data_IF_035014704472
#
_entry.id   IF_035014704472
#
_cell.length_a   1.000
_cell.length_b   1.000
_cell.length_c   1.000
_cell.angle_alpha   90.00
_cell.angle_beta   90.00
_cell.angle_gamma   90.00
#
_symmetry.space_group_name_H-M   'P 1'
#
loop_
_entity.id
_entity.type
_entity.pdbx_description
1 polymer ?
#
# COMPACT_ATOMS: atom_id res chain seq x y z
N UNK A 1 23.11 -48.01 47.98
CA UNK A 1 22.06 -46.84 47.66
C UNK A 1 22.49 -46.41 46.43
N UNK A 2 21.74 -45.99 45.30
CA UNK A 2 22.34 -45.80 43.82
C UNK A 2 21.25 -44.46 44.06
N UNK A 3 22.48 -43.08 43.60
CA UNK A 3 21.71 -41.90 43.64
C UNK A 3 20.81 -41.81 42.41
N UNK A 4 19.68 -41.21 42.63
CA UNK A 4 18.87 -41.14 41.96
C UNK A 4 19.09 -39.84 40.68
N UNK A 5 19.17 -39.89 39.53
CA UNK A 5 19.11 -39.23 38.05
C UNK A 5 18.21 -38.87 38.18
N UNK A 6 18.23 -37.58 38.92
CA UNK A 6 17.13 -36.09 38.03
C UNK A 6 16.73 -35.75 36.81
N UNK A 7 16.18 -36.08 36.13
CA UNK A 7 15.59 -35.54 34.50
C UNK A 7 15.31 -33.99 34.88
N UNK A 8 16.16 -32.97 34.17
CA UNK A 8 15.58 -31.38 34.45
C UNK A 8 15.24 -31.45 32.74
N UNK A 9 14.11 -30.84 32.38
CA UNK A 9 13.31 -31.16 31.00
C UNK A 9 13.58 -29.29 31.19
N UNK A 10 15.10 -28.66 30.61
CA UNK A 10 14.59 -27.70 30.14
C UNK A 10 13.92 -27.63 28.85
N UNK A 11 12.67 -26.90 29.11
CA UNK A 11 11.89 -26.17 28.22
C UNK A 11 12.50 -24.99 27.37
N UNK A 12 13.20 -25.76 25.96
CA UNK A 12 14.02 -24.65 25.39
C UNK A 12 12.73 -23.53 25.08
N UNK A 13 12.32 -22.52 25.30
CA UNK A 13 11.65 -21.76 24.94
C UNK A 13 12.03 -21.06 24.18
N UNK A 14 11.89 -21.11 22.78
CA UNK A 14 12.23 -20.00 21.28
C UNK A 14 11.93 -18.80 21.40
N UNK A 15 13.38 -18.52 21.71
CA UNK A 15 13.80 -16.66 21.68
C UNK A 15 13.05 -16.00 20.74
N UNK A 16 11.62 -15.25 21.12
CA UNK A 16 10.93 -14.47 19.93
C UNK A 16 11.63 -13.46 19.05
N UNK A 17 12.96 -13.42 19.14
CA UNK A 17 13.74 -12.51 18.26
C UNK A 17 14.37 -13.77 16.97
N UNK A 18 14.38 -15.28 17.48
CA UNK A 18 14.79 -16.23 16.56
C UNK A 18 13.25 -16.57 15.83
N UNK A 19 12.39 -16.69 16.03
CA UNK A 19 11.07 -16.67 15.40
C UNK A 19 10.51 -15.63 13.86
N UNK A 20 11.64 -14.10 13.91
CA UNK A 20 11.14 -13.26 13.40
C UNK A 20 12.07 -14.04 12.20
N UNK A 21 12.98 -14.45 12.11
CA UNK A 21 14.19 -14.69 10.82
C UNK A 21 13.73 -16.30 10.19
N UNK A 22 12.72 -16.48 10.49
CA UNK A 22 11.81 -17.80 9.58
C UNK A 22 10.33 -17.81 8.63
N UNK A 23 10.37 -16.40 8.83
CA UNK A 23 8.97 -16.17 7.69
C UNK A 23 9.21 -16.19 6.57
N UNK A 24 8.43 -16.71 5.70
CA UNK A 24 8.68 -16.72 4.15
C UNK A 24 8.18 -15.17 3.78
N UNK A 25 9.32 -14.63 3.16
CA UNK A 25 8.61 -13.60 1.77
C UNK A 25 7.82 -13.13 1.13
N UNK A 26 7.22 -12.25 1.53
CA UNK A 26 5.91 -11.57 0.44
C UNK A 26 5.81 -10.08 0.00
N UNK A 27 6.14 -10.07 -1.65
CA UNK A 27 6.25 -8.77 -2.35
C UNK A 27 5.11 -8.51 -2.63
N UNK A 28 5.14 -7.31 -2.56
CA UNK A 28 3.90 -6.33 -2.03
C UNK A 28 3.76 -4.82 -3.04
N UNK A 29 3.20 -5.06 -4.72
CA UNK A 29 3.48 -3.60 -4.98
C UNK A 29 2.00 -2.76 -4.26
N UNK A 30 2.25 -1.63 -3.87
CA UNK A 30 1.24 -0.50 -4.13
C UNK A 30 1.27 0.40 -4.76
N UNK A 31 -0.02 0.46 -5.56
CA UNK A 31 -0.79 0.59 -6.94
C UNK A 31 -1.54 1.71 -6.51
N UNK A 32 -1.54 2.84 -7.11
CA UNK A 32 -2.51 4.12 -6.86
C UNK A 32 -3.71 4.48 -7.96
N UNK A 33 -3.19 3.55 -9.09
CA UNK A 33 -3.93 4.02 -10.33
C UNK A 33 -3.17 5.00 -11.04
N UNK A 34 -2.16 5.88 -10.94
CA UNK A 34 -1.47 6.45 -11.54
C UNK A 34 -0.66 6.22 -12.94
N UNK A 35 0.05 7.12 -13.01
CA UNK A 35 1.24 6.82 -14.18
C UNK A 35 2.56 6.38 -13.85
N UNK A 36 3.03 6.47 -12.56
CA UNK A 36 4.02 6.04 -12.03
C UNK A 36 4.08 4.76 -11.45
N UNK A 37 3.11 4.59 -10.75
CA UNK A 37 2.42 3.46 -9.98
C UNK A 37 2.26 1.76 -10.97
N UNK A 38 1.58 2.53 -11.73
CA UNK A 38 1.38 1.74 -13.16
C UNK A 38 2.55 1.04 -14.17
N UNK A 39 3.32 2.28 -14.58
CA UNK A 39 4.52 1.75 -15.12
C UNK A 39 5.57 0.98 -13.88
N UNK A 40 5.83 1.15 -13.13
CA UNK A 40 6.36 0.59 -11.94
C UNK A 40 5.80 -1.06 -11.53
N UNK A 41 4.59 -1.30 -11.57
CA UNK A 41 3.90 -2.57 -12.01
C UNK A 41 4.17 -3.31 -13.15
N UNK A 42 4.03 -2.45 -14.43
CA UNK A 42 3.90 -3.17 -15.57
C UNK A 42 5.75 -3.72 -15.86
N UNK A 43 6.30 -3.20 -15.39
CA UNK A 43 8.29 -3.11 -15.73
C UNK A 43 8.32 -4.20 -14.70
N UNK A 44 7.92 -3.93 -13.39
CA UNK A 44 8.50 -5.22 -12.75
C UNK A 44 7.77 -6.72 -12.98
N UNK A 45 6.70 -6.42 -13.45
CA UNK A 45 5.91 -7.96 -13.87
C UNK A 45 6.68 -8.59 -15.72
N UNK A 46 7.41 -7.13 -16.45
CA UNK A 46 8.07 -8.14 -17.46
C UNK A 46 9.28 -7.97 -17.57
N UNK A 47 9.88 -7.68 -16.12
CA UNK A 47 11.10 -8.20 -15.90
C UNK A 47 11.06 -9.28 -14.99
N UNK A 48 10.08 -10.64 -14.80
CA UNK A 48 9.89 -11.42 -14.13
C UNK A 48 10.02 -11.27 -12.70
N UNK A 49 10.55 -10.04 -11.83
CA UNK A 49 10.11 -9.75 -10.63
C UNK A 49 9.05 -10.20 -9.98
N UNK A 50 9.47 -10.98 -8.67
CA UNK A 50 8.43 -11.44 -7.96
C UNK A 50 7.09 -10.35 -7.19
N UNK A 51 5.84 -10.18 -7.74
CA UNK A 51 4.99 -9.42 -6.91
C UNK A 51 3.87 -10.34 -6.52
N UNK A 52 3.61 -11.01 -5.46
CA UNK A 52 2.88 -11.67 -4.95
C UNK A 52 1.45 -11.09 -4.96
N UNK A 53 1.17 -9.34 -3.88
CA UNK A 53 0.23 -9.00 -4.02
C UNK A 53 0.09 -7.20 -4.77
N UNK A 54 -0.70 -7.40 -5.40
CA UNK A 54 -0.83 -5.69 -5.91
C UNK A 54 -2.16 -5.20 -5.24
N UNK A 55 -1.69 -4.03 -4.40
CA UNK A 55 -2.44 -3.53 -3.60
C UNK A 55 -3.32 -2.04 -3.74
N UNK A 56 -4.40 -1.93 -3.72
CA UNK A 56 -5.14 -0.29 -4.18
C UNK A 56 -5.69 -0.06 -3.12
N UNK A 57 -5.75 1.19 -2.66
CA UNK A 57 -6.34 2.08 -1.69
C UNK A 57 -7.54 2.90 -2.13
N UNK A 58 -8.70 2.77 -2.59
CA UNK A 58 -10.03 2.64 -2.53
C UNK A 58 -10.71 3.72 -1.78
N UNK A 59 -10.54 4.92 -2.21
CA UNK A 59 -11.01 6.14 -1.16
C UNK A 59 -12.52 6.40 -1.57
N UNK A 60 -13.32 5.82 -2.78
CA UNK A 60 -14.76 6.04 -3.48
C UNK A 60 -14.57 7.58 -4.12
N UNK A 61 -13.54 8.25 -4.02
CA UNK A 61 -13.51 9.75 -4.86
C UNK A 61 -12.51 9.60 -5.97
N UNK A 62 -12.20 8.56 -6.50
CA UNK A 62 -11.66 8.39 -7.58
C UNK A 62 -12.09 8.96 -8.83
N UNK A 63 -11.63 9.85 -10.03
CA UNK A 63 -12.52 9.89 -11.41
C UNK A 63 -12.76 8.45 -11.95
N UNK A 64 -13.82 8.40 -12.50
CA UNK A 64 -14.31 6.92 -13.04
C UNK A 64 -13.16 6.35 -13.99
N UNK A 65 -12.48 7.35 -14.79
CA UNK A 65 -11.84 7.02 -15.88
C UNK A 65 -10.39 5.95 -14.52
N UNK A 66 -10.04 6.40 -13.46
CA UNK A 66 -9.25 5.57 -13.00
C UNK A 66 -10.00 4.28 -12.58
N UNK A 67 -11.10 4.08 -12.47
CA UNK A 67 -11.84 2.70 -12.27
C UNK A 67 -11.50 2.42 -13.53
N UNK A 68 -12.27 2.46 -14.60
CA UNK A 68 -11.82 1.89 -16.06
C UNK A 68 -10.52 1.39 -16.45
N UNK A 69 -9.31 2.09 -15.71
CA UNK A 69 -8.01 2.19 -16.15
C UNK A 69 -7.60 1.24 -15.10
N UNK A 70 -8.02 0.81 -14.04
CA UNK A 70 -7.67 -0.33 -12.90
C UNK A 70 -8.39 -1.58 -13.46
N UNK A 71 -9.45 -1.48 -14.24
CA UNK A 71 -10.24 -2.65 -14.57
C UNK A 71 -9.28 -3.57 -15.82
N UNK A 72 -8.80 -2.16 -16.90
CA UNK A 72 -7.77 -2.35 -18.12
C UNK A 72 -6.65 -2.95 -17.47
N UNK A 73 -6.25 -2.09 -16.29
CA UNK A 73 -4.57 -2.86 -15.71
C UNK A 73 -4.82 -4.55 -15.30
N UNK A 74 -6.15 -4.74 -14.54
CA UNK A 74 -6.07 -6.22 -14.45
C UNK A 74 -6.53 -6.94 -15.27
N UNK A 75 -7.05 -6.60 -16.53
CA UNK A 75 -7.41 -7.59 -17.47
C UNK A 75 -5.67 -7.72 -18.50
N UNK A 76 -5.16 -6.66 -18.20
CA UNK A 76 -3.64 -6.77 -18.96
C UNK A 76 -2.96 -7.79 -18.40
N UNK A 77 -2.64 -7.54 -17.64
CA UNK A 77 -1.76 -8.27 -16.12
C UNK A 77 -2.19 -9.80 -15.74
N UNK A 78 -3.79 -9.98 -16.04
CA UNK A 78 -4.26 -11.33 -15.86
C UNK A 78 -4.08 -11.69 -14.43
N UNK A 79 -4.34 -10.72 -13.46
CA UNK A 79 -4.16 -10.51 -11.98
C UNK A 79 -5.11 -9.72 -11.21
N UNK A 80 -5.97 -9.86 -10.37
CA UNK A 80 -6.53 -8.81 -9.65
C UNK A 80 -5.89 -8.08 -8.82
N UNK A 81 -6.64 -6.73 -8.59
CA UNK A 81 -6.03 -5.87 -7.41
C UNK A 81 -6.52 -5.55 -6.61
N UNK A 82 -5.96 -6.02 -5.73
CA UNK A 82 -6.62 -6.32 -3.78
C UNK A 82 -7.18 -4.57 -3.64
N UNK A 83 -8.40 -4.60 -3.76
CA UNK A 83 -9.25 -3.12 -3.39
C UNK A 83 -9.25 -3.06 -1.85
N UNK A 84 -8.57 -1.92 -1.10
CA UNK A 84 -8.98 -1.54 0.29
C UNK A 84 -9.16 -0.46 0.58
N UNK A 85 -10.05 -0.82 1.05
CA UNK A 85 -11.43 0.10 1.78
C UNK A 85 -11.37 0.81 3.20
N UNK A 86 -11.66 2.31 3.59
CA UNK A 86 -11.53 2.54 4.29
C UNK A 86 -12.60 2.35 5.65
N UNK A 87 -13.19 2.17 6.49
CA UNK A 87 -14.26 1.73 7.41
C UNK A 87 -15.51 2.72 7.04
N UNK A 88 -15.55 3.98 6.79
CA UNK A 88 -15.86 5.06 6.96
C UNK A 88 -15.90 5.86 4.87
N UNK A 89 -16.79 6.38 4.53
CA UNK A 89 -16.59 6.93 3.41
C UNK A 89 -16.17 8.23 3.42
N UNK A 90 -15.76 9.03 2.38
CA UNK A 90 -15.20 10.65 2.40
C UNK A 90 -15.98 11.32 3.11
N UNK A 91 -17.63 10.89 2.98
CA UNK A 91 -18.70 11.58 3.39
C UNK A 91 -18.90 11.49 4.65
N UNK A 92 -18.52 10.14 5.66
CA UNK A 92 -19.43 10.04 7.03
C UNK A 92 -17.99 10.57 7.43
N UNK A 93 -16.77 10.70 6.90
CA UNK A 93 -15.91 11.56 7.38
C UNK A 93 -15.84 12.73 7.93
N UNK A 94 -16.53 13.17 6.52
CA UNK A 94 -16.56 14.55 6.37
C UNK A 94 -17.71 15.28 7.33
N UNK A 95 -19.11 14.54 7.52
CA UNK A 95 -20.11 15.26 8.21
C UNK A 95 -20.41 14.55 9.06
N UNK A 96 -20.05 13.34 9.29
CA UNK A 96 -20.60 12.45 10.59
C UNK A 96 -19.65 12.32 11.91
N UNK A 97 -18.48 11.86 11.44
CA UNK A 97 -17.03 11.33 12.13
C UNK A 97 -17.11 12.12 13.37
N UNK A 98 -17.13 11.34 14.56
CA UNK A 98 -16.80 12.19 15.81
C UNK A 98 -15.47 11.60 16.54
N UNK A 99 -14.33 12.27 16.93
CA UNK A 99 -13.30 11.67 17.71
C UNK A 99 -13.64 11.31 19.01
N UNK A 100 -13.01 9.93 19.36
CA UNK A 100 -13.25 9.62 20.77
C UNK A 100 -13.05 10.36 21.45
N UNK A 101 -13.32 11.21 22.92
CA UNK A 101 -12.79 11.65 23.57
C UNK A 101 -13.05 13.05 23.85
N UNK A 102 -13.90 13.24 22.78
CA UNK A 102 -13.84 15.03 22.79
C UNK A 102 -15.73 15.24 23.25
N UNK A 103 -16.02 15.22 24.25
CA UNK A 103 -17.22 15.53 25.01
C UNK A 103 -17.65 16.75 24.63
N UNK A 104 -16.57 17.53 24.47
CA UNK A 104 -17.04 19.24 24.69
C UNK A 104 -17.08 19.50 23.57
N UNK A 105 -17.22 19.04 22.39
CA UNK A 105 -17.60 19.55 20.98
C UNK A 105 -18.65 18.71 20.74
N UNK A 106 -19.68 18.63 20.79
CA UNK A 106 -21.16 18.12 20.94
C UNK A 106 -22.09 19.33 19.89
N UNK A 107 -21.19 20.19 18.61
CA UNK A 107 -22.03 20.87 18.07
C UNK A 107 -21.08 20.51 16.52
N UNK A 108 -19.73 20.06 16.52
CA UNK A 108 -19.16 19.87 15.37
C UNK A 108 -18.83 18.43 15.31
N UNK A 109 -20.03 17.88 14.16
CA UNK A 109 -20.15 16.40 13.41
C UNK A 109 -18.81 16.83 12.34
N UNK A 110 -18.60 15.88 12.12
CA UNK A 110 -17.19 15.55 10.97
C UNK A 110 -16.29 16.51 11.28
N UNK A 111 -15.00 15.86 9.93
CA UNK A 111 -13.81 16.52 9.83
C UNK A 111 -14.07 18.19 9.11
N UNK A 112 -13.28 18.99 9.05
CA UNK A 112 -12.87 20.02 8.21
C UNK A 112 -13.10 19.67 6.94
N UNK A 113 -13.21 20.28 5.66
CA UNK A 113 -12.72 20.45 4.33
C UNK A 113 -11.11 19.93 4.58
N UNK A 114 -10.50 19.11 3.75
CA UNK A 114 -9.34 18.48 3.85
C UNK A 114 -8.07 19.67 2.73
N UNK A 115 -6.86 20.05 3.73
CA UNK A 115 -6.29 21.16 3.41
C UNK A 115 -4.70 20.44 3.22
N UNK A 116 -3.56 21.43 2.69
CA UNK A 116 -2.35 20.93 2.61
C UNK A 116 -1.84 20.87 4.24
N UNK A 117 -2.32 21.55 4.96
CA UNK A 117 -1.98 21.58 6.58
C UNK A 117 -3.24 20.36 7.61
N UNK A 118 -4.24 20.19 6.28
CA UNK A 118 -4.76 19.08 7.48
C UNK A 118 -5.23 17.73 5.90
N UNK A 119 -4.62 16.79 6.04
CA UNK A 119 -4.80 15.94 4.90
C UNK A 119 -5.29 14.77 5.66
N UNK A 120 -5.90 14.56 6.60
CA UNK A 120 -6.98 13.32 7.09
C UNK A 120 -7.55 12.47 6.31
N UNK A 121 -7.86 13.19 4.91
CA UNK A 121 -8.46 12.44 3.94
C UNK A 121 -7.41 10.95 3.61
N UNK A 122 -5.74 11.84 3.03
CA UNK A 122 -4.59 10.70 2.93
C UNK A 122 -4.63 10.05 4.50
N UNK A 123 -4.51 9.97 5.52
CA UNK A 123 -4.29 9.36 6.25
C UNK A 123 -5.35 8.53 6.57
N UNK A 124 -6.39 8.81 6.76
CA UNK A 124 -8.12 7.65 7.33
C UNK A 124 -7.99 7.48 6.29
N UNK A 125 -8.54 7.25 4.71
CA UNK A 125 -8.51 6.65 3.48
C UNK A 125 -7.49 6.05 2.93
N UNK A 126 -6.14 5.95 2.93
CA UNK A 126 -4.80 5.47 2.14
C UNK A 126 -4.13 4.70 3.58
N UNK A 127 -3.46 5.80 3.79
CA UNK A 127 -2.50 5.42 4.78
C UNK A 127 -2.85 4.20 5.64
N UNK A 128 -3.76 5.00 6.80
CA UNK A 128 -4.23 3.96 8.04
C UNK A 128 -4.74 2.33 7.21
N UNK A 129 -5.48 2.81 6.29
CA UNK A 129 -6.19 1.59 5.84
C UNK A 129 -4.67 0.33 5.34
N UNK A 130 -3.89 1.00 4.36
CA UNK A 130 -2.52 0.56 4.03
C UNK A 130 -2.04 -0.29 5.13
N UNK A 131 -1.37 0.71 6.43
CA UNK A 131 -0.83 0.20 7.43
C UNK A 131 -1.38 -0.89 7.99
N UNK A 132 -2.51 -0.91 8.20
CA UNK A 132 -3.66 -2.14 8.76
C UNK A 132 -3.44 -3.09 8.13
N UNK A 133 -3.04 -3.23 6.95
CA UNK A 133 -3.31 -4.76 6.10
C UNK A 133 -2.03 -5.09 6.43
N UNK A 134 -0.82 -4.16 6.04
CA UNK A 134 0.19 -4.90 5.88
C UNK A 134 0.52 -5.33 7.22
N UNK A 135 -0.17 -4.49 8.57
CA UNK A 135 0.23 -5.48 9.89
C UNK A 135 -0.10 -6.82 10.11
N UNK A 136 -0.94 -6.79 9.38
CA UNK A 136 -1.35 -8.27 9.66
C UNK A 136 -0.46 -9.50 8.86
N UNK A 137 -0.50 -8.92 7.29
CA UNK A 137 0.53 -9.52 6.68
C UNK A 137 2.13 -10.09 7.84
N UNK A 138 2.19 -8.70 8.13
CA UNK A 138 3.97 -9.25 8.67
C UNK A 138 3.33 -9.79 10.24
N UNK A 139 2.58 -10.64 10.66
CA UNK A 139 2.61 -11.53 11.39
C UNK A 139 2.88 -12.59 10.96
N UNK A 140 2.94 -12.89 9.47
CA UNK A 140 3.04 -14.25 8.87
C UNK A 140 4.27 -13.83 7.69
N UNK A 141 4.45 -12.71 7.80
CA UNK A 141 5.53 -12.72 6.00
C UNK A 141 6.70 -11.66 6.72
N UNK A 142 7.93 -11.87 6.25
CA UNK A 142 8.52 -10.78 5.86
C UNK A 142 8.36 -10.09 4.51
N UNK A 143 7.79 -8.94 4.78
CA UNK A 143 7.28 -7.94 3.83
C UNK A 143 8.66 -6.92 2.72
N UNK A 144 8.49 -7.11 1.34
CA UNK A 144 9.08 -6.60 0.30
C UNK A 144 8.15 -5.60 -0.02
N UNK A 145 8.12 -4.07 -0.10
CA UNK A 145 7.06 -3.46 -1.01
C UNK A 145 7.28 -2.77 -1.40
N UNK A 146 7.02 -2.91 -3.01
CA UNK A 146 7.32 -1.70 -3.98
C UNK A 146 6.22 -0.76 -4.16
N UNK A 147 7.04 0.42 -4.11
CA UNK A 147 6.43 1.70 -3.99
C UNK A 147 6.73 2.94 -5.38
N UNK A 148 5.36 3.13 -6.56
CA UNK A 148 6.49 3.93 -7.71
C UNK A 148 6.14 5.71 -7.32
N UNK A 149 7.25 6.02 -7.01
CA UNK A 149 7.74 7.25 -6.99
C UNK A 149 8.82 7.46 -7.94
N UNK A 150 8.59 8.31 -8.99
CA UNK A 150 9.35 8.56 -10.52
C UNK A 150 11.19 9.40 -9.78
N UNK A 151 11.86 9.00 -10.43
CA UNK A 151 13.24 9.11 -10.14
C UNK A 151 13.48 10.72 -9.32
N UNK A 152 12.64 11.41 -11.19
CA UNK A 152 12.67 12.93 -10.14
C UNK A 152 11.69 13.83 -8.68
N UNK A 153 11.41 12.51 -8.53
CA UNK A 153 10.51 12.52 -6.73
C UNK A 153 11.72 12.01 -5.60
N UNK A 154 12.96 11.61 -6.13
CA UNK A 154 13.64 10.59 -5.24
C UNK A 154 13.61 11.37 -4.05
N UNK A 155 13.64 12.19 -3.69
CA UNK A 155 13.60 13.15 -2.03
C UNK A 155 12.08 12.63 -1.17
N UNK A 156 11.31 12.28 -1.95
CA UNK A 156 10.39 11.76 -1.09
C UNK A 156 10.33 10.19 -0.94
N UNK A 157 11.59 9.30 -1.34
CA UNK A 157 11.45 7.96 -1.08
C UNK A 157 12.10 8.07 0.68
N UNK A 158 11.71 6.80 1.22
CA UNK A 158 11.66 6.28 2.29
C UNK A 158 12.52 4.73 2.94
N UNK A 159 12.57 4.05 4.00
CA UNK A 159 13.06 2.57 4.02
C UNK A 159 12.24 1.90 3.42
N UNK A 160 11.53 1.97 1.84
CA UNK A 160 11.29 0.75 1.08
C UNK A 160 11.62 0.96 -0.17
N UNK A 161 10.70 -0.08 -1.13
CA UNK A 161 12.00 -0.28 -2.31
C UNK A 161 11.20 0.53 -3.30
N UNK A 162 11.86 1.17 -4.30
CA UNK A 162 11.54 2.15 -5.29
C UNK A 162 12.04 1.98 -6.54
N UNK A 163 11.57 0.79 -7.51
CA UNK A 163 11.78 0.10 -8.72
C UNK A 163 12.24 1.49 -10.15
N UNK A 164 11.27 2.39 -9.72
CA UNK A 164 11.29 3.68 -10.90
C UNK A 164 12.62 4.37 -10.66
N UNK A 165 12.86 4.62 -9.23
CA UNK A 165 14.58 5.25 -8.85
C UNK A 165 15.39 4.19 -9.26
N UNK A 166 15.55 3.32 -9.35
CA UNK A 166 16.73 2.77 -9.18
C UNK A 166 17.04 2.24 -10.77
N UNK A 167 15.79 2.08 -11.63
CA UNK A 167 15.67 2.19 -13.02
C UNK A 167 15.63 3.71 -14.08
N UNK A 168 15.87 4.83 -12.68
CA UNK A 168 16.03 6.24 -13.42
C UNK A 168 15.01 6.95 -14.21
N UNK A 169 13.71 6.16 -13.94
CA UNK A 169 12.62 6.68 -14.71
C UNK A 169 11.95 7.84 -14.40
N UNK A 170 11.77 8.94 -14.80
CA UNK A 170 10.96 10.24 -14.46
C UNK A 170 9.54 9.95 -14.97
N UNK A 171 9.40 10.95 -13.94
CA UNK A 171 7.51 11.10 -14.35
C UNK A 171 7.17 10.81 -16.01
N UNK A 172 8.06 11.89 -16.77
CA UNK A 172 7.38 11.72 -18.50
C UNK A 172 7.90 10.32 -18.56
N UNK A 173 8.57 9.15 -18.13
CA UNK A 173 9.00 8.15 -18.91
C UNK A 173 8.38 7.40 -18.22
N UNK A 174 7.99 7.58 -17.30
CA UNK A 174 6.27 6.55 -16.55
C UNK A 174 5.00 7.15 -17.90
N UNK A 175 4.95 8.38 -17.91
CA UNK A 175 4.03 8.08 -18.77
C UNK A 175 3.57 8.00 -20.35
N UNK A 176 5.16 7.73 -20.94
CA UNK A 176 5.45 7.38 -21.84
C UNK A 176 5.68 5.60 -22.26
N UNK A 177 5.78 5.20 -20.96
CA UNK A 177 5.72 3.83 -20.76
C UNK A 177 4.79 3.65 -20.83
N UNK A 178 3.64 3.78 -19.89
CA UNK A 178 2.38 3.49 -20.41
C UNK A 178 1.35 4.02 -21.30
N UNK A 179 1.77 4.57 -22.24
CA UNK A 179 0.85 5.44 -23.46
C UNK A 179 1.74 4.46 -24.70
N UNK A 180 2.49 3.83 -24.61
CA UNK A 180 3.45 2.77 -25.43
C UNK A 180 2.48 1.47 -25.24
N UNK A 181 2.12 1.26 -24.07
CA UNK A 181 1.49 -0.28 -23.85
C UNK A 181 -0.35 0.28 -23.43
N UNK A 182 -0.77 1.20 -24.44
CA UNK A 182 -2.10 1.73 -24.85
C UNK A 182 -2.88 2.22 -22.96
N UNK A 183 -1.97 2.46 -22.21
CA UNK A 183 -2.67 2.68 -21.33
C UNK A 183 -2.92 4.65 -21.46
N UNK A 184 -4.09 5.61 -21.50
CA UNK A 184 -3.94 6.73 -21.28
C UNK A 184 -5.09 7.40 -20.66
N UNK A 185 -5.62 6.75 -19.38
CA UNK A 185 -6.33 7.37 -18.62
C UNK A 185 -8.06 7.99 -19.11
N UNK A 186 -8.48 7.62 -20.02
CA UNK A 186 -9.26 8.40 -21.20
C UNK A 186 -8.70 9.70 -21.15
N UNK A 187 -7.80 10.38 -21.11
CA UNK A 187 -7.08 11.85 -21.54
C UNK A 187 -7.35 12.44 -19.84
N UNK A 188 -6.87 12.03 -18.92
CA UNK A 188 -6.64 12.36 -17.61
C UNK A 188 -5.49 12.43 -17.43
N UNK A 189 -4.29 12.93 -18.37
CA UNK A 189 -2.67 12.97 -18.87
C UNK A 189 -2.64 13.74 -19.72
N UNK A 190 -3.25 15.13 -20.22
CA UNK A 190 -2.44 15.71 -21.41
C UNK A 190 -1.44 16.49 -20.92
#
# INVERSE_FOLDING_TARGET
>A
MRPGFRYVWEVFEPNKKTMQKNKPVLTVASVSGGKDSTAMLLRLLEEGRQVDEILFCDTGLEFPQMYDHLEKLERYIGRPITRLKAPYTFEQYFYEYQAKGDATLVTNRGLSWPSHACRWCTGRLKTHVMAKYLRELKKQYQLVQYVGIAADEARRCKDLHYPLVEWGMTEADCLNYCYARGFDWGGLYQ
#
